data_IF_679984134457
#
_entry.id   IF_679984134457
#
_cell.length_a   1.000
_cell.length_b   1.000
_cell.length_c   1.000
_cell.angle_alpha   90.00
_cell.angle_beta   90.00
_cell.angle_gamma   90.00
#
_symmetry.space_group_name_H-M   'P 1'
#
loop_
_entity.id
_entity.type
_entity.pdbx_description
1 polymer ?
#
# COMPACT_ATOMS: atom_id res chain seq x y z
N UNK A 1 -13.53 -0.23 -8.85
CA UNK A 1 -12.19 -1.55 -8.77
C UNK A 1 -12.02 -2.16 -7.24
N UNK A 2 -12.90 -2.96 -6.64
CA UNK A 2 -12.78 -3.39 -5.72
C UNK A 2 -11.67 -4.65 -5.40
N UNK A 3 -11.51 -5.70 -6.30
CA UNK A 3 -10.29 -6.21 -6.49
C UNK A 3 -8.68 -5.97 -5.99
N UNK A 4 -8.58 -5.18 -6.95
CA UNK A 4 -6.93 -4.21 -6.74
C UNK A 4 -7.09 -3.58 -5.24
N UNK A 5 -8.26 -2.68 -4.79
CA UNK A 5 -8.11 -2.39 -3.31
C UNK A 5 -7.89 -3.30 -2.21
N UNK A 6 -8.77 -4.47 -2.21
CA UNK A 6 -8.40 -5.32 -1.53
C UNK A 6 -6.78 -6.13 -1.60
N UNK A 7 -6.44 -6.30 -2.71
CA UNK A 7 -4.98 -6.84 -2.60
C UNK A 7 -3.74 -6.08 -2.44
N UNK A 8 -4.32 -4.99 -2.54
CA UNK A 8 -2.99 -4.21 -3.14
C UNK A 8 -3.16 -2.63 -2.42
N UNK A 9 -3.98 -1.62 -2.75
CA UNK A 9 -4.20 -0.26 -2.37
C UNK A 9 -4.63 -0.61 -1.03
N UNK A 10 -5.69 -1.22 -0.17
CA UNK A 10 -5.71 -0.60 1.39
C UNK A 10 -4.49 -1.18 1.82
N UNK A 11 -3.80 -2.26 1.94
CA UNK A 11 -2.59 -2.86 2.45
C UNK A 11 -1.82 -1.21 2.65
N UNK A 12 -1.34 -1.22 1.14
CA UNK A 12 -0.38 0.34 0.76
C UNK A 12 -0.74 1.77 1.50
N UNK A 13 -1.78 1.75 1.63
CA UNK A 13 -2.40 2.73 2.59
C UNK A 13 -2.59 2.53 4.26
N UNK A 14 -3.03 1.44 4.40
CA UNK A 14 -2.66 1.14 6.27
C UNK A 14 -0.64 1.09 6.49
N UNK A 15 -0.08 0.40 5.57
CA UNK A 15 1.48 0.32 5.70
C UNK A 15 2.05 1.94 5.47
N UNK A 16 1.46 2.75 5.38
CA UNK A 16 2.01 4.46 5.47
C UNK A 16 2.98 4.39 3.70
N UNK A 17 2.37 3.19 2.25
CA UNK A 17 3.16 3.25 1.53
C UNK A 17 2.40 3.53 0.34
N UNK A 18 1.29 3.88 0.25
CA UNK A 18 0.50 4.68 -0.85
C UNK A 18 0.80 6.42 -1.30
N UNK A 19 1.52 6.34 -2.25
CA UNK A 19 0.90 5.37 -3.45
C UNK A 19 2.42 5.27 -4.03
N UNK A 20 3.26 4.65 -3.38
CA UNK A 20 4.46 4.19 -3.69
C UNK A 20 4.33 3.12 -4.25
N UNK A 21 3.15 2.51 -3.27
CA UNK A 21 2.55 0.68 -3.97
C UNK A 21 0.73 1.12 -4.38
N UNK A 22 0.47 -0.03 -4.53
CA UNK A 22 -0.77 -0.51 -4.89
C UNK A 22 -1.57 0.58 -5.80
N UNK A 23 -0.78 1.66 -6.47
CA UNK A 23 -1.24 2.33 -7.39
C UNK A 23 -0.53 1.98 -8.73
N UNK A 24 -0.94 2.34 -9.96
CA UNK A 24 -0.46 2.47 -11.36
C UNK A 24 -0.20 3.73 -11.14
N UNK A 25 0.60 4.90 -11.14
CA UNK A 25 0.84 6.07 -11.33
C UNK A 25 2.37 6.64 -11.68
N UNK A 26 2.59 7.59 -12.33
CA UNK A 26 3.97 8.30 -12.17
C UNK A 26 4.72 8.43 -10.62
N UNK A 27 5.90 7.90 -10.66
CA UNK A 27 6.15 8.01 -9.27
C UNK A 27 6.32 6.84 -8.43
N UNK A 28 5.08 5.74 -8.68
CA UNK A 28 4.87 4.94 -8.08
C UNK A 28 6.09 3.12 -8.38
N UNK A 29 6.69 2.59 -7.71
CA UNK A 29 7.39 1.45 -8.28
C UNK A 29 6.12 1.01 -9.18
N UNK A 30 7.44 0.09 -10.12
CA UNK A 30 6.97 -0.53 -10.84
C UNK A 30 6.82 -2.27 -10.50
N UNK A 31 6.35 -2.49 -9.76
CA UNK A 31 5.54 -3.40 -8.63
C UNK A 31 3.88 -3.59 -9.39
N UNK A 32 3.84 -4.38 -10.85
CA UNK A 32 3.09 -4.76 -11.85
C UNK A 32 2.49 -5.83 -12.21
N UNK A 33 1.42 -6.18 -12.15
CA UNK A 33 0.92 -7.51 -12.69
C UNK A 33 -0.13 -7.01 -14.37
N UNK A 34 0.58 -8.49 -15.40
CA UNK A 34 -0.44 -8.48 -16.50
C UNK A 34 -0.94 -9.39 -16.16
N UNK A 35 -2.42 -8.95 -15.88
CA UNK A 35 -3.58 -10.14 -15.66
C UNK A 35 -4.51 -10.56 -17.09
N UNK A 36 -4.49 -12.02 -17.40
CA UNK A 36 -5.40 -12.32 -18.05
C UNK A 36 -6.98 -12.32 -17.87
N UNK A 37 -7.81 -11.49 -18.33
CA UNK A 37 -9.57 -11.92 -17.47
C UNK A 37 -10.38 -12.68 -18.22
N UNK A 38 -9.41 -13.31 -19.65
CA UNK A 38 -10.15 -14.96 -20.12
C UNK A 38 -9.68 -16.35 -19.59
N UNK A 39 -8.49 -15.80 -19.07
CA UNK A 39 -8.66 -17.03 -18.08
C UNK A 39 -8.43 -17.38 -16.77
N UNK A 40 -9.42 -17.77 -15.96
CA UNK A 40 -9.37 -17.35 -14.77
C UNK A 40 -8.46 -17.59 -13.73
N UNK A 41 -7.93 -16.16 -13.36
CA UNK A 41 -6.72 -16.27 -12.20
C UNK A 41 -5.40 -15.99 -12.37
N UNK A 42 -5.05 -16.18 -13.67
CA UNK A 42 -3.42 -16.14 -14.16
C UNK A 42 -3.26 -15.15 -14.27
N UNK A 43 -1.71 -14.49 -13.81
CA UNK A 43 -0.79 -13.69 -13.95
C UNK A 43 -0.15 -13.97 -15.04
N UNK A 44 -0.10 -13.50 -16.44
CA UNK A 44 0.38 -13.84 -17.20
C UNK A 44 1.92 -13.35 -17.55
N UNK A 45 2.42 -12.30 -16.78
CA UNK A 45 3.45 -11.34 -16.60
C UNK A 45 3.41 -10.63 -15.19
N UNK A 46 4.64 -11.16 -14.30
CA UNK A 46 4.92 -10.24 -13.59
C UNK A 46 6.20 -9.13 -13.66
N UNK A 47 5.73 -7.83 -13.17
CA UNK A 47 7.02 -6.97 -12.77
C UNK A 47 7.40 -6.64 -11.41
N UNK A 48 8.56 -6.74 -10.99
CA UNK A 48 8.85 -5.96 -10.13
C UNK A 48 10.01 -5.01 -9.93
N UNK A 49 9.88 -4.26 -9.43
CA UNK A 49 11.17 -3.27 -9.35
C UNK A 49 11.05 -2.82 -10.79
N UNK A 50 10.93 -2.84 -11.72
CA UNK A 50 10.92 -2.36 -12.98
C UNK A 50 11.27 -3.90 -13.62
N UNK A 51 11.85 -4.86 -13.29
CA UNK A 51 11.67 -6.18 -13.59
C UNK A 51 11.18 -7.00 -13.94
N UNK A 52 10.57 -7.61 -15.37
CA UNK A 52 10.14 -9.03 -15.73
C UNK A 52 10.69 -10.12 -14.99
N UNK A 53 9.48 -10.38 -13.67
CA UNK A 53 10.55 -11.57 -12.70
C UNK A 53 9.65 -12.91 -13.21
N UNK A 54 8.35 -12.73 -13.67
CA UNK A 54 8.01 -13.77 -14.18
C UNK A 54 7.02 -13.71 -15.72
N UNK A 55 7.61 -14.19 -16.41
CA UNK A 55 6.79 -14.63 -17.56
C UNK A 55 6.82 -16.36 -18.17
N UNK A 56 6.06 -16.57 -19.12
CA UNK A 56 6.28 -17.71 -19.70
C UNK A 56 6.28 -19.33 -19.12
N UNK A 57 5.77 -18.73 -17.88
CA UNK A 57 5.51 -20.06 -16.77
C UNK A 57 7.01 -19.77 -16.23
N UNK A 58 7.92 -19.37 -16.40
CA UNK A 58 9.57 -18.96 -16.07
C UNK A 58 9.47 -18.21 -14.65
N UNK A 59 10.05 -18.63 -13.58
CA UNK A 59 10.62 -17.58 -12.78
C UNK A 59 11.79 -17.31 -12.63
N UNK A 60 11.82 -15.68 -13.39
CA UNK A 60 13.50 -15.41 -13.77
C UNK A 60 13.71 -14.19 -12.53
N UNK A 61 14.19 -14.31 -11.35
CA UNK A 61 14.86 -14.19 -10.32
C UNK A 61 16.18 -14.34 -9.28
N UNK A 62 16.86 -13.67 -9.19
CA UNK A 62 17.83 -14.12 -8.05
C UNK A 62 17.37 -13.65 -6.75
N UNK A 63 17.49 -15.00 -5.70
CA UNK A 63 17.81 -14.57 -4.50
C UNK A 63 18.47 -13.38 -4.10
N UNK A 64 17.74 -12.58 -2.95
CA UNK A 64 18.36 -11.17 -2.02
C UNK A 64 17.78 -9.77 -3.44
N UNK A 65 17.03 -10.28 -4.51
CA UNK A 65 16.74 -8.79 -5.58
C UNK A 65 15.76 -8.33 -4.72
N UNK A 66 14.89 -8.71 -3.72
CA UNK A 66 14.21 -7.83 -3.11
C UNK A 66 14.38 -7.13 -2.18
N UNK A 67 14.33 -5.61 -1.80
CA UNK A 67 14.50 -5.08 -0.76
C UNK A 67 13.60 -4.53 0.40
N UNK A 68 13.93 -4.67 1.44
CA UNK A 68 13.11 -3.82 2.78
C UNK A 68 12.60 -2.66 2.27
N UNK A 69 10.79 -2.37 2.60
CA UNK A 69 10.58 -1.26 2.36
C UNK A 69 10.22 -0.77 4.01
N UNK A 70 11.03 0.58 4.38
CA UNK A 70 10.86 0.76 5.89
C UNK A 70 9.20 1.58 5.98
N UNK A 71 8.57 1.24 6.85
CA UNK A 71 7.37 1.62 6.97
C UNK A 71 7.37 2.95 7.99
N UNK A 72 7.05 4.55 7.47
CA UNK A 72 6.78 5.68 8.51
C UNK A 72 6.14 5.12 9.47
N UNK A 73 6.40 5.59 10.91
CA UNK A 73 4.79 5.62 11.63
C UNK A 73 3.64 6.62 11.70
N UNK A 74 2.89 6.55 12.11
CA UNK A 74 1.80 7.91 12.11
C UNK A 74 1.36 7.62 10.57
N UNK A 75 1.13 6.81 10.72
CA UNK A 75 -0.28 6.63 9.47
C UNK A 75 -1.32 7.05 9.29
N UNK A 76 -1.76 8.66 8.59
CA UNK A 76 -3.21 9.07 8.61
C UNK A 76 -4.10 8.26 8.22
N UNK A 77 -3.68 7.21 7.51
CA UNK A 77 -5.29 6.37 6.98
C UNK A 77 -5.45 6.07 8.28
N UNK A 78 -4.67 5.31 8.87
CA UNK A 78 -5.59 4.68 10.01
C UNK A 78 -5.59 5.61 11.46
N UNK A 79 -4.73 6.64 11.61
CA UNK A 79 -4.82 7.20 12.98
C UNK A 79 -5.09 8.92 12.53
N UNK A 80 -5.63 9.17 11.51
CA UNK A 80 -6.14 10.44 11.08
C UNK A 80 -7.26 11.14 11.87
N UNK A 81 -8.23 9.79 11.96
CA UNK A 81 -9.71 10.36 12.60
C UNK A 81 -9.52 10.32 14.36
N UNK A 82 -9.05 9.36 14.58
CA UNK A 82 -8.33 8.83 16.15
C UNK A 82 -7.75 10.46 16.54
N UNK A 83 -6.98 10.85 16.03
CA UNK A 83 -6.27 12.24 16.43
C UNK A 83 -7.77 13.02 16.28
N UNK A 84 -8.29 13.38 15.51
CA UNK A 84 -9.02 14.66 15.21
C UNK A 84 -10.01 14.02 16.54
N UNK A 85 -10.36 12.82 17.00
CA UNK A 85 -11.29 12.48 17.72
C UNK A 85 -10.66 13.19 19.28
N UNK A 86 -9.47 12.71 19.41
CA UNK A 86 -8.66 12.80 20.63
C UNK A 86 -8.47 14.62 21.06
N UNK A 87 -8.49 14.99 20.21
CA UNK A 87 -8.17 16.48 20.21
C UNK A 87 -9.33 17.24 20.48
N UNK A 88 -10.60 17.10 20.20
CA UNK A 88 -11.92 16.66 20.18
C UNK A 88 -12.32 16.56 21.86
N UNK A 89 -12.15 15.58 22.32
CA UNK A 89 -12.43 14.72 23.68
C UNK A 89 -11.35 15.28 24.70
N UNK A 90 -10.24 16.39 24.29
CA UNK A 90 -9.34 16.68 25.35
C UNK A 90 -10.53 17.65 26.50
N UNK A 91 -10.27 17.02 28.14
CA UNK A 91 -10.88 17.73 28.91
C UNK A 91 -10.59 19.05 28.89
N UNK A 92 -11.41 20.10 29.08
CA UNK A 92 -11.01 21.24 29.79
C UNK A 92 -11.48 22.05 31.05
N UNK A 93 -10.28 22.27 32.07
CA UNK A 93 -10.49 23.03 33.04
C UNK A 93 -11.26 24.08 32.64
N UNK A 94 -12.28 23.99 34.39
CA UNK A 94 -13.57 25.10 34.82
C UNK A 94 -12.18 25.71 35.50
N UNK A 95 -12.42 26.91 35.58
CA UNK A 95 -11.94 27.63 36.59
C UNK A 95 -13.23 28.15 37.14
N UNK A 96 -13.20 28.27 38.28
CA UNK A 96 -13.99 28.79 39.40
C UNK A 96 -13.06 29.66 40.02
N UNK A 97 -13.15 31.30 39.76
CA UNK A 97 -12.59 32.12 40.48
C UNK A 97 -13.63 32.19 41.74
N UNK A 98 -12.98 32.83 43.00
CA UNK A 98 -13.60 32.71 44.10
C UNK A 98 -14.39 34.34 44.24
#
# INVERSE_FOLDING_TARGET
MRFVAITSSTAAKIFNIYPQKGRIAVGSDADIVIWNPKVTGLAETTISRGKVVWENNQLNVEKGTGKFVPLLPDCNYVFGATRVAETKKKPRVINRDQ
#
